data_IF_833171520775
#
_entry.id   IF_833171520775
#
_cell.length_a   1.000
_cell.length_b   1.000
_cell.length_c   1.000
_cell.angle_alpha   90.00
_cell.angle_beta   90.00
_cell.angle_gamma   90.00
#
_symmetry.space_group_name_H-M   'P 1'
#
loop_
_entity.id
_entity.type
_entity.pdbx_description
1 polymer ?
#
# COMPACT_ATOMS: atom_id res chain seq x y z
N UNK A 1 -8.23 11.40 -4.05
CA UNK A 1 -7.47 11.32 -2.90
C UNK A 1 -7.75 12.87 -2.40
N UNK A 2 -7.42 13.89 -2.66
CA UNK A 2 -7.64 15.41 -1.99
C UNK A 2 -9.08 15.65 -2.28
N UNK A 3 -9.69 15.32 -3.41
CA UNK A 3 -11.06 15.62 -3.47
C UNK A 3 -11.76 15.00 -2.14
N UNK A 4 -11.74 13.47 -2.09
CA UNK A 4 -12.66 12.96 -1.14
C UNK A 4 -12.36 13.51 0.79
N UNK A 5 -11.03 13.70 0.53
CA UNK A 5 -10.83 14.77 2.11
C UNK A 5 -11.59 15.57 2.40
N UNK A 6 -11.19 16.26 1.25
CA UNK A 6 -11.98 17.63 1.18
C UNK A 6 -13.76 17.79 1.21
N UNK A 7 -14.05 17.08 0.63
CA UNK A 7 -15.12 16.52 0.32
C UNK A 7 -15.90 16.02 2.02
N UNK A 8 -15.18 14.97 2.84
CA UNK A 8 -15.54 14.81 3.69
C UNK A 8 -15.43 15.50 4.65
N UNK A 9 -14.06 16.32 4.65
CA UNK A 9 -14.66 17.52 5.94
C UNK A 9 -15.61 18.53 5.50
N UNK A 10 -15.11 19.13 4.39
CA UNK A 10 -16.32 20.13 3.94
C UNK A 10 -17.70 19.99 4.78
N UNK A 11 -18.24 18.19 4.78
CA UNK A 11 -19.33 18.10 5.21
C UNK A 11 -19.54 17.76 6.55
N UNK A 12 -18.36 17.53 7.24
CA UNK A 12 -18.34 17.70 8.88
C UNK A 12 -18.53 19.02 9.33
N UNK A 13 -17.72 20.08 8.34
CA UNK A 13 -17.47 21.48 9.05
C UNK A 13 -18.02 22.49 8.69
N UNK A 14 -18.61 21.98 7.81
CA UNK A 14 -19.92 23.17 6.96
C UNK A 14 -19.12 24.07 6.14
N UNK A 15 -17.73 24.33 6.12
CA UNK A 15 -16.77 25.72 6.15
C UNK A 15 -16.02 24.76 4.78
N UNK A 16 -15.88 24.82 4.00
CA UNK A 16 -15.10 24.75 3.15
C UNK A 16 -13.81 25.37 2.67
N UNK A 17 -13.35 26.14 3.30
CA UNK A 17 -12.53 26.99 3.14
C UNK A 17 -11.09 26.47 4.26
N UNK A 18 -11.70 25.86 5.80
CA UNK A 18 -11.14 25.12 6.59
C UNK A 18 -10.91 23.53 6.06
N UNK A 19 -11.40 23.11 5.01
CA UNK A 19 -11.30 21.92 4.32
C UNK A 19 -10.46 22.17 3.09
N UNK A 20 -10.13 23.13 2.35
CA UNK A 20 -9.28 23.22 2.01
C UNK A 20 -7.74 23.49 2.44
N UNK A 21 -7.59 24.11 3.34
CA UNK A 21 -6.39 24.15 4.33
C UNK A 21 -5.68 22.66 5.01
N UNK A 22 -6.84 21.52 4.66
CA UNK A 22 -6.21 20.43 5.60
C UNK A 22 -6.28 19.47 4.09
N UNK A 23 -6.34 20.08 2.80
CA UNK A 23 -6.04 18.81 1.93
C UNK A 23 -4.26 19.13 1.32
N UNK A 24 -3.61 19.88 1.68
CA UNK A 24 -1.73 19.95 1.42
C UNK A 24 -1.34 19.20 2.74
N UNK A 25 -1.98 18.83 3.88
CA UNK A 25 -1.29 18.11 4.86
C UNK A 25 -1.45 16.80 4.73
N UNK A 26 -2.86 16.35 4.21
CA UNK A 26 -3.54 15.21 4.36
C UNK A 26 -2.45 13.75 3.47
N UNK A 27 -2.67 14.81 1.82
CA UNK A 27 -1.95 13.73 0.65
C UNK A 27 -0.50 13.62 1.20
N UNK A 28 0.39 14.92 1.71
CA UNK A 28 1.75 14.23 1.54
C UNK A 28 2.26 12.88 2.94
N UNK A 29 1.34 12.71 4.26
CA UNK A 29 1.31 12.53 5.08
C UNK A 29 0.44 10.35 4.86
N UNK A 30 -0.08 10.79 3.79
CA UNK A 30 -0.59 9.39 3.26
C UNK A 30 0.72 8.99 2.36
N UNK A 31 1.17 9.72 1.69
CA UNK A 31 2.13 9.24 0.62
C UNK A 31 3.29 9.23 1.38
N UNK A 32 3.43 9.63 2.71
CA UNK A 32 4.29 9.34 3.32
C UNK A 32 4.84 8.15 3.70
N UNK A 33 3.50 7.91 4.84
CA UNK A 33 3.16 6.67 5.19
C UNK A 33 3.22 5.38 4.47
N UNK A 34 2.92 5.58 3.63
CA UNK A 34 2.71 4.65 2.54
C UNK A 34 4.11 4.48 1.84
N UNK A 35 4.70 5.35 1.74
CA UNK A 35 6.21 4.90 1.20
C UNK A 35 7.07 4.53 2.59
N UNK A 36 6.68 5.21 3.62
CA UNK A 36 7.45 4.70 4.58
C UNK A 36 6.80 3.45 5.17
N UNK A 37 6.12 3.10 5.06
CA UNK A 37 5.59 1.48 5.14
C UNK A 37 6.78 0.72 4.10
N UNK A 38 6.21 0.90 2.54
CA UNK A 38 7.08 -0.12 1.92
C UNK A 38 8.25 0.09 2.21
N UNK A 39 9.04 0.86 2.57
CA UNK A 39 10.54 1.15 2.90
C UNK A 39 10.84 0.62 3.96
N UNK A 40 10.43 0.37 5.00
CA UNK A 40 10.84 -0.64 6.32
C UNK A 40 10.32 -1.81 5.99
N UNK A 41 8.87 -2.03 5.71
CA UNK A 41 8.70 -3.90 5.15
C UNK A 41 9.74 -4.58 4.41
N UNK A 42 9.87 -3.82 3.31
CA UNK A 42 11.23 -3.78 2.55
C UNK A 42 12.77 -4.49 3.47
N UNK A 43 12.69 -3.89 4.21
CA UNK A 43 13.83 -4.08 5.61
C UNK A 43 13.87 -5.51 6.30
N UNK A 44 12.27 -5.88 6.40
CA UNK A 44 12.11 -7.33 7.81
C UNK A 44 12.27 -8.39 6.40
N UNK A 45 13.16 -9.05 7.16
CA UNK A 45 13.12 -10.30 6.54
C UNK A 45 12.19 -11.47 6.88
N UNK A 46 11.16 -11.29 5.84
CA UNK A 46 9.99 -12.73 6.67
C UNK A 46 10.64 -13.65 6.46
N UNK A 47 11.53 -14.57 6.64
CA UNK A 47 12.02 -15.55 6.47
C UNK A 47 11.14 -16.53 5.84
N UNK A 48 10.55 -16.53 4.72
CA UNK A 48 9.84 -17.16 3.99
C UNK A 48 10.45 -18.17 2.79
N UNK A 49 11.00 -19.51 3.52
CA UNK A 49 11.43 -20.10 2.04
C UNK A 49 10.84 -21.10 1.43
N UNK A 50 10.55 -20.08 0.35
CA UNK A 50 9.39 -20.92 -0.63
C UNK A 50 10.27 -21.90 -1.08
N UNK A 51 10.09 -23.10 -0.97
CA UNK A 51 10.75 -24.22 -1.21
C UNK A 51 9.82 -25.10 -2.09
N UNK A 52 9.85 -24.40 -3.52
CA UNK A 52 8.77 -24.95 -4.40
C UNK A 52 9.73 -26.29 -5.26
N UNK A 53 9.83 -27.45 -4.81
CA UNK A 53 10.40 -28.57 -5.37
C UNK A 53 9.45 -29.22 -6.07
N UNK A 54 9.50 -28.42 -7.67
CA UNK A 54 8.74 -29.14 -8.52
C UNK A 54 9.65 -30.90 -8.85
N UNK A 55 9.18 -31.48 -8.13
CA UNK A 55 10.07 -32.86 -8.87
C UNK A 55 9.28 -33.26 -10.17
N UNK A 56 9.28 -33.13 -11.14
CA UNK A 56 9.16 -33.56 -12.73
C UNK A 56 9.68 -35.00 -12.28
N UNK A 57 8.98 -36.36 -11.99
CA UNK A 57 9.26 -37.89 -12.16
C UNK A 57 8.81 -37.96 -13.29
N UNK A 58 9.98 -38.66 -13.88
CA UNK A 58 10.45 -39.16 -15.23
C UNK A 58 9.41 -40.67 -15.26
N UNK A 59 9.00 -40.68 -16.43
CA UNK A 59 8.14 -41.87 -16.79
C UNK A 59 7.78 -41.88 -18.47
N UNK A 60 8.37 -41.70 -19.84
CA UNK A 60 8.88 -43.22 -19.86
C UNK A 60 10.50 -43.49 -20.75
N UNK A 61 11.29 -44.08 -20.63
CA UNK A 61 11.97 -44.25 -21.15
C UNK A 61 12.25 -46.11 -21.60
N UNK A 62 10.74 -46.47 -22.18
CA UNK A 62 10.89 -48.04 -22.34
C UNK A 62 9.11 -48.13 -23.18
N UNK A 63 9.86 -47.66 -24.80
CA UNK A 63 9.07 -48.44 -25.40
C UNK A 63 9.51 -48.32 -26.68
#
# INVERSE_FOLDING_TARGET
>A
MIVDTVLGRAVVTGNVDEAANIGPATDPTKTGTYYGYERVWNRITWGVSVRLRVRFRTRHELE
#
